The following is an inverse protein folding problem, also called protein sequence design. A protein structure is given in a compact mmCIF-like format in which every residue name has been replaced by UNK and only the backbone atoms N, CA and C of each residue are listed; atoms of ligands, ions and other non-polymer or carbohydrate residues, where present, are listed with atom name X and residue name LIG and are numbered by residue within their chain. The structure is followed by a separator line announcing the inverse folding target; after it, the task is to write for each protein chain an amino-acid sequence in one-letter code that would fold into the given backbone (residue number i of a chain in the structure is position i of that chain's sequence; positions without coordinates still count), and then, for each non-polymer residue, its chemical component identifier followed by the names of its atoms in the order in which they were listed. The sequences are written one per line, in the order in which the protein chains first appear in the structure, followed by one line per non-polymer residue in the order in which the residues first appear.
data_IF_902570756876
#
_entry.id   IF_902570756876
#
_cell.length_a   1.000
_cell.length_b   1.000
_cell.length_c   1.000
_cell.angle_alpha   90.00
_cell.angle_beta   90.00
_cell.angle_gamma   90.00
#
_symmetry.space_group_name_H-M   'P 1'
#
loop_
_entity.id
_entity.type
_entity.pdbx_description
1 polymer ?
#
# COMPACT_ATOMS: atom_id res chain seq x y z
N UNK A 1 -18.12 -49.13 7.30
CA UNK A 1 -16.51 -49.78 7.48
C UNK A 1 -16.62 -49.92 5.42
N UNK A 2 -15.86 -48.77 4.78
CA UNK A 2 -15.52 -49.39 3.27
C UNK A 2 -14.37 -48.36 3.16
N UNK A 3 -13.12 -48.30 2.53
CA UNK A 3 -11.92 -48.56 3.02
C UNK A 3 -11.71 -47.36 1.95
N UNK A 4 -11.08 -45.83 2.65
CA UNK A 4 -10.07 -44.77 2.13
C UNK A 4 -8.95 -45.78 1.57
N UNK A 5 -9.18 -46.16 0.26
CA UNK A 5 -7.26 -46.15 -0.01
C UNK A 5 -7.06 -44.75 -0.79
N UNK A 6 -6.04 -44.10 0.16
CA UNK A 6 -5.22 -43.18 0.16
C UNK A 6 -3.97 -43.65 -1.45
N UNK A 7 -4.65 -42.45 -2.61
CA UNK A 7 -3.63 -42.69 -3.57
C UNK A 7 -2.68 -41.65 -3.24
N UNK A 8 -1.70 -41.75 -2.31
CA UNK A 8 -0.13 -40.85 -2.45
C UNK A 8 -0.04 -40.50 -3.75
N UNK A 9 0.13 -39.17 -3.76
CA UNK A 9 0.57 -38.44 -5.12
C UNK A 9 2.14 -38.52 -5.10
N UNK A 10 2.75 -39.73 -5.40
CA UNK A 10 4.35 -39.68 -5.76
C UNK A 10 4.50 -38.63 -6.35
N UNK A 11 5.59 -37.83 -5.94
CA UNK A 11 6.45 -37.02 -7.00
C UNK A 11 6.81 -37.10 -8.11
N UNK A 12 6.15 -37.45 -8.82
CA UNK A 12 6.91 -36.74 -10.56
C UNK A 12 8.45 -36.84 -10.37
N UNK A 13 9.10 -37.37 -11.23
CA UNK A 13 10.89 -36.81 -11.19
C UNK A 13 11.29 -36.40 -12.50
N UNK A 14 10.43 -35.86 -13.53
CA UNK A 14 11.07 -35.32 -15.00
C UNK A 14 10.60 -33.82 -15.19
N UNK A 15 11.27 -33.55 -15.20
CA UNK A 15 11.32 -31.98 -15.75
C UNK A 15 11.15 -31.68 -17.28
N UNK A 16 10.80 -32.36 -18.17
CA UNK A 16 11.30 -32.11 -19.56
C UNK A 16 9.76 -31.69 -20.12
N UNK A 17 9.43 -30.38 -20.49
CA UNK A 17 8.30 -30.05 -21.38
C UNK A 17 7.52 -30.81 -21.11
N UNK A 18 5.96 -29.76 -21.48
CA UNK A 18 4.69 -29.93 -21.38
C UNK A 18 4.29 -31.22 -21.54
N UNK A 19 3.38 -31.88 -20.87
CA UNK A 19 2.82 -33.31 -20.77
C UNK A 19 2.03 -33.82 -22.27
N UNK A 20 2.46 -34.05 -22.79
CA UNK A 20 2.31 -34.53 -24.50
C UNK A 20 0.69 -34.10 -24.45
N UNK A 21 -0.04 -35.28 -23.62
CA UNK A 21 -1.71 -35.39 -23.19
C UNK A 21 -1.75 -34.66 -22.09
N UNK A 22 -3.17 -34.54 -21.97
CA UNK A 22 -4.24 -34.16 -20.55
C UNK A 22 -5.19 -34.94 -20.64
N UNK A 23 -5.95 -35.11 -19.59
CA UNK A 23 -6.81 -36.36 -19.35
C UNK A 23 -8.08 -35.50 -19.49
N UNK A 24 -8.92 -35.87 -20.07
CA UNK A 24 -10.69 -35.25 -19.67
C UNK A 24 -11.29 -36.47 -19.72
N UNK A 25 -12.34 -35.73 -19.59
CA UNK A 25 -13.80 -36.54 -19.46
C UNK A 25 -15.23 -35.89 -20.32
N UNK A 26 -15.71 -37.12 -20.95
CA UNK A 26 -16.52 -36.99 -21.56
C UNK A 26 -17.51 -36.72 -20.86
N UNK A 27 -18.10 -35.43 -21.82
CA UNK A 27 -19.69 -34.69 -20.77
C UNK A 27 -20.68 -36.14 -20.78
N UNK A 28 -21.28 -36.87 -21.94
CA UNK A 28 -22.08 -38.00 -21.91
C UNK A 28 -21.82 -38.85 -21.56
N UNK A 29 -20.74 -39.41 -21.30
CA UNK A 29 -20.66 -41.01 -21.11
C UNK A 29 -19.54 -40.96 -19.64
N UNK A 30 -19.05 -39.92 -19.44
CA UNK A 30 -17.89 -40.10 -18.20
C UNK A 30 -16.74 -40.58 -18.17
N UNK A 31 -16.43 -41.18 -19.63
CA UNK A 31 -15.65 -41.45 -20.13
C UNK A 31 -14.12 -41.00 -20.49
N UNK A 32 -13.08 -41.60 -19.98
CA UNK A 32 -11.58 -40.68 -19.58
C UNK A 32 -11.40 -40.76 -21.32
N UNK A 33 -10.86 -39.84 -22.29
CA UNK A 33 -9.92 -39.48 -23.08
C UNK A 33 -8.86 -38.55 -22.91
N UNK A 34 -7.84 -38.89 -23.44
CA UNK A 34 -6.50 -38.47 -23.49
C UNK A 34 -6.99 -36.99 -24.83
N UNK A 35 -6.57 -35.43 -24.63
CA UNK A 35 -6.29 -34.57 -25.76
C UNK A 35 -4.75 -34.52 -25.79
N UNK A 36 -4.58 -33.92 -26.89
CA UNK A 36 -3.33 -33.46 -26.87
C UNK A 36 -3.10 -32.05 -26.49
N UNK A 37 -2.03 -31.89 -25.73
CA UNK A 37 -1.88 -30.50 -25.12
C UNK A 37 -1.83 -29.17 -25.87
N UNK A 38 -1.70 -29.25 -26.79
CA UNK A 38 -1.81 -28.25 -28.15
C UNK A 38 -3.14 -27.81 -28.81
N UNK A 39 -4.06 -29.42 -28.69
CA UNK A 39 -4.93 -28.81 -28.93
C UNK A 39 -6.30 -28.37 -27.81
N UNK A 40 -5.76 -27.84 -27.00
CA UNK A 40 -6.15 -27.52 -25.64
C UNK A 40 -7.29 -26.08 -26.00
N UNK A 41 -8.14 -26.12 -25.64
CA UNK A 41 -8.93 -24.66 -25.77
C UNK A 41 -9.74 -24.44 -24.64
N UNK A 42 -10.41 -23.26 -24.49
CA UNK A 42 -11.33 -22.70 -23.08
C UNK A 42 -12.65 -23.40 -23.29
N UNK A 43 -13.11 -24.03 -24.43
CA UNK A 43 -14.12 -25.26 -24.79
C UNK A 43 -13.65 -26.49 -23.50
N UNK A 44 -12.92 -26.74 -23.71
CA UNK A 44 -11.98 -28.00 -22.89
C UNK A 44 -11.84 -27.89 -21.51
N UNK A 45 -12.41 -26.70 -20.66
CA UNK A 45 -11.77 -25.73 -19.50
C UNK A 45 -12.89 -26.43 -18.53
N UNK A 46 -13.94 -27.11 -18.62
CA UNK A 46 -15.10 -27.53 -17.75
C UNK A 46 -14.86 -29.12 -17.79
N UNK A 47 -14.05 -29.85 -18.54
CA UNK A 47 -14.12 -31.31 -18.66
C UNK A 47 -13.16 -32.04 -18.80
N UNK A 48 -11.58 -31.07 -18.87
CA UNK A 48 -10.39 -31.65 -18.70
C UNK A 48 -9.85 -30.80 -18.03
N UNK A 49 -8.28 -31.80 -17.71
CA UNK A 49 -7.49 -31.52 -16.91
C UNK A 49 -6.59 -30.22 -17.26
N UNK A 50 -5.75 -29.14 -16.63
CA UNK A 50 -5.42 -28.05 -17.25
C UNK A 50 -3.61 -28.55 -17.37
N UNK A 51 -3.26 -28.38 -18.84
CA UNK A 51 -2.07 -28.30 -19.42
C UNK A 51 -0.39 -28.13 -18.47
N UNK A 52 0.11 -28.45 -18.26
CA UNK A 52 1.61 -27.57 -17.97
C UNK A 52 1.64 -26.15 -18.41
N UNK A 53 1.70 -25.00 -17.73
CA UNK A 53 1.70 -23.91 -18.15
C UNK A 53 3.28 -23.47 -17.56
N UNK A 54 4.44 -23.02 -18.75
CA UNK A 54 5.49 -22.36 -17.92
C UNK A 54 5.28 -21.04 -17.54
N UNK A 55 5.80 -21.27 -16.46
CA UNK A 55 5.48 -19.81 -15.53
C UNK A 55 6.79 -18.85 -16.12
N UNK A 56 6.69 -17.51 -16.55
CA UNK A 56 7.73 -16.41 -16.44
C UNK A 56 8.36 -16.40 -14.97
N UNK A 57 9.59 -16.83 -14.85
CA UNK A 57 10.07 -16.72 -13.52
C UNK A 57 10.18 -14.80 -13.09
N UNK A 58 10.09 -14.04 -13.96
CA UNK A 58 10.27 -12.94 -14.07
C UNK A 58 9.02 -12.10 -13.88
N UNK A 59 8.23 -12.92 -13.51
CA UNK A 59 6.60 -11.75 -13.31
C UNK A 59 6.01 -12.53 -11.93
N UNK A 60 6.24 -13.42 -12.37
CA UNK A 60 5.81 -14.79 -10.42
C UNK A 60 6.61 -15.40 -9.97
N UNK A 61 8.29 -15.29 -10.08
CA UNK A 61 9.11 -16.26 -9.48
C UNK A 61 8.83 -15.54 -7.96
N UNK A 62 9.82 -16.49 -7.15
CA UNK A 62 10.02 -16.35 -5.79
C UNK A 62 11.04 -15.35 -5.98
N UNK A 63 11.63 -14.92 -6.27
CA UNK A 63 12.90 -13.94 -5.72
C UNK A 63 12.05 -12.85 -6.35
N UNK A 64 10.98 -12.49 -7.26
CA UNK A 64 10.19 -11.42 -6.99
C UNK A 64 9.75 -11.14 -5.73
N UNK A 65 8.52 -11.96 -5.28
CA UNK A 65 7.81 -12.28 -4.65
C UNK A 65 7.98 -11.84 -3.53
N UNK A 66 9.66 -12.52 -3.19
CA UNK A 66 10.52 -11.78 -2.35
C UNK A 66 10.96 -10.56 -2.03
N UNK A 67 11.44 -10.26 -3.25
CA UNK A 67 11.95 -8.45 -3.49
C UNK A 67 10.81 -7.47 -2.70
N UNK A 68 9.64 -8.06 -3.53
CA UNK A 68 8.80 -6.91 -3.37
C UNK A 68 8.47 -7.43 -1.63
N UNK A 69 8.18 -8.20 -1.04
CA UNK A 69 7.87 -8.80 0.33
C UNK A 69 8.72 -7.54 1.43
N UNK A 70 10.08 -7.98 1.23
CA UNK A 70 11.32 -7.32 1.81
C UNK A 70 11.04 -5.53 1.41
N UNK A 71 10.95 -5.26 0.57
CA UNK A 71 10.77 -3.92 0.05
C UNK A 71 9.06 -2.82 1.03
N UNK A 72 8.97 -4.09 0.79
CA UNK A 72 7.46 -3.25 1.65
C UNK A 72 7.44 -3.51 3.23
N UNK A 73 8.13 -4.29 3.92
CA UNK A 73 7.97 -4.28 5.33
C UNK A 73 9.32 -3.36 5.32
N UNK A 74 10.12 -3.07 4.97
CA UNK A 74 11.40 -2.10 5.25
C UNK A 74 10.21 -0.89 4.67
N UNK A 75 9.57 -0.10 3.80
CA UNK A 75 9.00 0.82 3.97
C UNK A 75 7.82 1.02 4.95
N UNK A 76 6.81 0.29 5.35
CA UNK A 76 6.35 -0.06 7.01
C UNK A 76 7.09 0.14 8.00
N UNK A 77 8.17 -0.40 8.29
CA UNK A 77 9.21 -0.02 9.11
C UNK A 77 9.22 1.85 9.60
N UNK A 78 10.16 1.93 8.23
CA UNK A 78 10.67 2.61 8.02
C UNK A 78 9.42 4.41 8.19
N UNK A 79 8.27 3.74 7.47
CA UNK A 79 6.80 4.70 7.45
C UNK A 79 6.65 4.81 9.56
N UNK A 80 6.76 3.53 9.85
CA UNK A 80 6.03 3.73 11.72
C UNK A 80 7.32 4.26 12.18
N UNK A 81 8.63 4.27 11.84
CA UNK A 81 9.68 5.08 12.25
C UNK A 81 9.11 6.11 12.46
N UNK A 82 8.97 7.00 11.33
CA UNK A 82 9.25 8.30 10.45
C UNK A 82 8.09 8.97 11.18
N UNK A 83 6.57 8.36 11.72
CA UNK A 83 5.47 8.42 12.28
C UNK A 83 5.65 8.49 14.18
N UNK A 84 5.94 7.64 14.56
CA UNK A 84 6.96 7.69 16.10
C UNK A 84 7.99 8.84 15.94
N UNK A 85 8.98 8.58 15.37
CA UNK A 85 10.10 9.54 15.65
C UNK A 85 10.08 11.20 15.30
N UNK A 86 9.40 11.23 14.18
CA UNK A 86 9.11 12.49 13.70
C UNK A 86 8.46 13.42 14.06
N UNK A 87 9.11 14.65 14.17
CA UNK A 87 8.48 15.75 14.89
C UNK A 87 7.23 16.37 14.19
N UNK A 88 5.82 16.39 14.74
CA UNK A 88 4.75 17.10 14.36
C UNK A 88 4.61 17.92 15.47
N UNK A 89 5.03 19.40 15.08
CA UNK A 89 4.98 20.66 15.81
C UNK A 89 3.67 20.81 16.89
N UNK A 90 3.43 20.82 18.10
CA UNK A 90 2.41 20.68 19.31
C UNK A 90 1.75 21.46 19.32
N UNK A 91 1.92 22.99 18.82
CA UNK A 91 1.35 24.08 18.64
C UNK A 91 -0.10 24.40 17.47
N UNK A 92 0.05 23.32 16.11
CA UNK A 92 -1.45 23.58 15.79
C UNK A 92 -1.71 22.38 14.98
N UNK A 93 -1.34 21.35 15.50
CA UNK A 93 -2.54 19.92 14.71
C UNK A 93 -3.23 19.98 16.52
N UNK A 94 -4.68 20.30 16.11
CA UNK A 94 -5.72 19.25 17.04
C UNK A 94 -5.48 17.90 17.06
N UNK A 95 -4.72 17.55 18.06
CA UNK A 95 -4.47 16.52 17.80
C UNK A 95 -5.89 15.70 17.82
N UNK A 96 -6.08 14.60 17.31
CA UNK A 96 -6.99 13.55 17.99
C UNK A 96 -6.81 12.95 19.24
N UNK A 97 -7.38 12.94 19.93
CA UNK A 97 -7.14 12.65 21.41
C UNK A 97 -6.01 11.11 21.42
N UNK A 98 -6.60 10.70 20.30
CA UNK A 98 -5.47 9.32 20.17
C UNK A 98 -4.48 9.26 19.46
N UNK A 99 -3.76 10.29 18.49
CA UNK A 99 -2.83 10.37 18.37
C UNK A 99 -1.88 10.90 19.81
N UNK A 100 -2.58 11.99 20.38
CA UNK A 100 -1.78 12.56 21.41
C UNK A 100 -1.46 11.66 22.72
N UNK A 101 -2.24 10.61 22.60
CA UNK A 101 -2.46 9.64 23.79
C UNK A 101 -1.04 8.73 23.14
N UNK A 102 -0.76 8.47 21.62
CA UNK A 102 0.02 7.68 21.13
C UNK A 102 1.49 8.10 21.43
N UNK A 103 1.56 9.22 21.09
CA UNK A 103 2.46 10.05 21.27
C UNK A 103 3.03 10.57 22.59
N UNK A 104 2.35 10.54 23.47
CA UNK A 104 2.70 10.55 24.83
C UNK A 104 3.97 9.03 25.49
N UNK A 105 3.05 8.22 25.19
CA UNK A 105 2.97 6.77 25.84
C UNK A 105 4.51 6.18 24.90
N UNK A 106 4.76 6.41 23.46
CA UNK A 106 5.48 5.80 22.49
C UNK A 106 6.72 6.60 22.07
N UNK A 107 6.13 7.70 21.28
CA UNK A 107 7.35 8.63 21.13
C UNK A 107 8.66 9.18 21.99
N UNK A 108 7.97 9.85 22.72
CA UNK A 108 8.81 10.48 23.90
C UNK A 108 9.46 9.96 24.73
N UNK A 109 9.33 8.55 25.01
CA UNK A 109 10.59 6.93 25.46
C UNK A 109 11.04 7.13 24.44
N UNK A 110 10.78 6.92 22.87
CA UNK A 110 11.61 6.42 21.68
C UNK A 110 12.77 7.63 21.17
N UNK A 111 12.34 8.62 21.71
CA UNK A 111 13.29 10.02 21.15
C UNK A 111 14.25 10.04 22.49
N UNK A 112 13.48 9.53 24.06
CA UNK A 112 14.83 9.60 24.86
C UNK A 112 15.63 8.73 24.89
N UNK A 113 15.24 7.54 24.54
CA UNK A 113 16.38 6.28 23.90
C UNK A 113 17.13 6.66 22.75
N UNK A 114 17.02 7.19 21.71
CA UNK A 114 17.76 7.70 20.77
C UNK A 114 18.41 8.67 20.84
N UNK A 115 18.54 9.89 21.66
CA UNK A 115 19.35 10.60 22.38
C UNK A 115 20.25 9.69 23.48
N UNK A 116 19.97 8.89 24.10
CA UNK A 116 21.02 8.00 25.24
C UNK A 116 22.05 6.89 24.42
N UNK A 117 21.67 6.83 22.97
CA UNK A 117 22.69 5.81 21.83
C UNK A 117 23.25 6.92 21.01
N UNK A 118 22.81 8.36 21.20
CA UNK A 118 24.06 9.38 20.57
C UNK A 118 23.12 9.53 19.24
N UNK A 119 22.03 9.13 18.80
CA UNK A 119 21.46 9.44 17.66
C UNK A 119 20.58 10.41 17.63
N UNK A 120 21.03 11.44 16.65
CA UNK A 120 19.79 12.68 16.92
C UNK A 120 18.52 12.50 15.75
N UNK A 121 17.35 12.28 16.60
CA UNK A 121 16.45 11.77 16.01
C UNK A 121 15.40 12.53 14.84
N UNK A 122 15.99 13.88 14.46
CA UNK A 122 15.56 14.27 13.91
C UNK A 122 16.30 14.31 12.34
N UNK A 123 17.42 14.31 12.69
CA UNK A 123 18.55 13.68 11.15
C UNK A 123 17.93 12.21 10.80
N UNK A 124 17.48 11.40 11.73
CA UNK A 124 17.11 9.91 11.34
C UNK A 124 15.76 10.29 11.08
N UNK A 125 15.11 10.89 11.04
CA UNK A 125 13.53 10.98 10.99
C UNK A 125 13.48 11.70 9.33
N UNK A 126 14.91 12.45 9.09
CA UNK A 126 14.88 13.00 7.33
C UNK A 126 15.25 12.05 6.30
N UNK A 127 16.31 11.30 6.82
CA UNK A 127 16.92 10.21 6.46
C UNK A 127 15.62 8.97 5.92
N UNK A 128 14.88 8.30 6.96
CA UNK A 128 13.96 7.59 7.18
C UNK A 128 13.09 8.32 6.05
N UNK A 129 12.73 9.66 5.46
CA UNK A 129 11.31 10.47 4.91
C UNK A 129 12.03 9.93 3.92
N UNK A 130 13.00 10.21 3.65
CA UNK A 130 13.93 10.37 2.07
C UNK A 130 13.69 8.63 1.24
N UNK A 131 14.23 7.96 2.32
CA UNK A 131 14.28 6.14 1.83
C UNK A 131 12.52 5.62 1.77
N UNK A 132 11.43 6.14 2.43
CA UNK A 132 10.04 5.98 2.38
C UNK A 132 9.51 6.46 1.04
N UNK A 133 10.14 7.65 0.71
CA UNK A 133 9.74 8.32 -0.72
C UNK A 133 10.36 7.69 -1.72
N UNK A 134 11.43 7.16 -1.47
CA UNK A 134 11.66 6.47 -2.59
C UNK A 134 11.52 4.96 -3.16
N UNK A 135 11.15 4.46 -1.81
CA UNK A 135 10.77 3.19 -1.88
C UNK A 135 9.11 3.06 -1.87
N UNK A 136 8.71 3.96 -1.93
CA UNK A 136 7.17 4.32 -1.93
C UNK A 136 7.14 4.30 -3.65
N UNK A 137 7.40 5.27 -4.45
CA UNK A 137 7.87 5.79 -5.73
C UNK A 137 8.55 4.33 -6.65
N UNK A 138 9.39 3.04 -5.92
CA UNK A 138 9.90 2.16 -6.53
C UNK A 138 8.68 0.82 -6.37
N UNK A 139 7.81 1.10 -5.35
CA UNK A 139 6.44 0.06 -5.35
C UNK A 139 5.49 0.73 -6.18
N UNK A 140 5.44 1.81 -6.35
CA UNK A 140 4.15 2.36 -7.40
C UNK A 140 4.52 1.51 -9.08
N UNK A 141 5.80 1.41 -8.98
CA UNK A 141 6.49 1.73 -10.72
C UNK A 141 6.69 0.18 -10.66
N UNK A 142 7.14 -0.63 -9.67
CA UNK A 142 7.40 -2.11 -9.99
C UNK A 142 6.09 -2.75 -9.67
N UNK A 143 4.76 -2.78 -8.96
CA UNK A 143 3.96 -2.83 -8.74
C UNK A 143 3.17 -2.47 -10.08
N UNK A 144 3.41 -1.33 -11.00
CA UNK A 144 2.35 -1.38 -12.21
C UNK A 144 2.88 -2.36 -13.51
N UNK A 145 4.71 -2.48 -13.35
CA UNK A 145 5.39 -3.25 -14.02
C UNK A 145 4.55 -4.70 -14.43
N UNK A 146 4.50 -5.22 -12.88
CA UNK A 146 4.47 -6.54 -12.86
C UNK A 146 2.16 -6.52 -12.90
N UNK A 147 1.63 -5.94 -12.44
CA UNK A 147 0.38 -5.91 -13.75
C UNK A 147 -0.01 -5.43 -14.98
N UNK A 148 1.05 -4.86 -15.47
CA UNK A 148 1.40 -4.77 -17.03
C UNK A 148 2.15 -6.07 -17.47
N UNK A 149 2.73 -6.28 -17.35
CA UNK A 149 3.14 -8.13 -17.43
C UNK A 149 2.27 -8.95 -17.41
N UNK A 150 1.42 -8.79 -16.15
CA UNK A 150 0.67 -9.70 -16.15
C UNK A 150 -0.84 -10.27 -16.77
N UNK A 151 -1.00 -8.96 -17.35
CA UNK A 151 -2.16 -8.28 -18.29
C UNK A 151 -1.79 -8.93 -19.85
N UNK A 152 -0.23 -8.64 -20.06
CA UNK A 152 -0.18 -9.05 -21.30
C UNK A 152 0.16 -10.40 -21.59
N UNK A 153 0.43 -11.13 -20.37
CA UNK A 153 0.55 -12.38 -20.37
C UNK A 153 -0.56 -13.24 -20.37
N UNK A 154 -1.39 -12.60 -19.73
CA UNK A 154 -3.14 -12.95 -19.87
C UNK A 154 -4.02 -12.81 -20.99
N UNK A 155 -3.40 -11.92 -21.61
CA UNK A 155 -3.71 -11.74 -23.50
C UNK A 155 -3.13 -12.77 -24.05
N UNK A 156 -2.07 -12.66 -23.77
CA UNK A 156 -1.02 -13.90 -24.63
C UNK A 156 -1.64 -15.27 -24.29
N UNK A 157 -2.45 -15.62 -23.15
CA UNK A 157 -2.95 -16.91 -22.69
C UNK A 157 -1.77 -17.82 -22.19
N UNK A 158 -0.61 -17.20 -21.63
CA UNK A 158 0.40 -18.18 -21.22
C UNK A 158 0.92 -18.00 -20.01
N UNK A 159 -0.39 -17.26 -18.98
CA UNK A 159 0.02 -17.04 -17.42
C UNK A 159 -1.31 -18.02 -17.00
N UNK A 160 -0.61 -19.09 -15.82
CA UNK A 160 -1.86 -19.54 -15.52
C UNK A 160 -2.52 -19.11 -14.44
N UNK A 161 -3.65 -19.12 -13.80
CA UNK A 161 -4.65 -18.67 -12.87
C UNK A 161 -3.79 -18.37 -11.31
N UNK A 162 -3.09 -19.26 -11.52
CA UNK A 162 -2.38 -18.87 -9.96
C UNK A 162 -1.35 -18.08 -9.98
N UNK A 163 -0.42 -18.11 -11.39
CA UNK A 163 0.68 -16.96 -11.06
C UNK A 163 -0.36 -15.62 -11.21
N UNK A 164 -1.06 -15.82 -12.47
CA UNK A 164 -2.04 -14.86 -12.27
C UNK A 164 -2.55 -13.64 -10.74
N UNK A 165 -3.38 -15.00 -9.95
CA UNK A 165 -3.15 -14.79 -8.85
C UNK A 165 -2.44 -13.88 -8.28
N UNK A 166 -0.95 -14.70 -7.54
CA UNK A 166 0.24 -13.80 -7.16
C UNK A 166 0.69 -12.93 -7.49
N UNK A 167 0.48 -12.25 -9.12
CA UNK A 167 0.71 -11.07 -9.70
C UNK A 167 -0.06 -10.05 -8.80
N UNK A 168 -1.97 -10.22 -9.06
CA UNK A 168 -2.76 -9.77 -8.52
C UNK A 168 -2.43 -9.29 -7.10
N UNK A 169 -2.23 -10.28 -6.05
CA UNK A 169 -2.03 -10.01 -4.55
C UNK A 169 -0.56 -8.85 -4.58
N UNK A 170 0.46 -9.26 -5.20
CA UNK A 170 2.09 -8.47 -5.35
C UNK A 170 1.23 -7.23 -5.61
N UNK A 171 0.35 -6.35 -6.56
CA UNK A 171 0.06 -5.47 -6.92
C UNK A 171 -0.44 -4.65 -5.90
N UNK A 172 -1.57 -5.75 -5.35
CA UNK A 172 -2.21 -5.00 -4.61
C UNK A 172 -1.45 -4.82 -3.15
N UNK A 173 -0.74 -5.46 -2.88
CA UNK A 173 0.32 -5.04 -1.98
C UNK A 173 1.18 -4.39 -2.02
N UNK A 174 1.49 -3.79 -3.15
CA UNK A 174 2.52 -2.92 -3.48
C UNK A 174 1.72 -1.58 -3.38
N UNK A 175 0.90 -1.36 -3.77
CA UNK A 175 -0.29 -0.25 -3.84
C UNK A 175 -0.76 0.02 -2.61
N UNK A 176 -1.59 -1.15 -1.46
CA UNK A 176 -1.40 -0.81 -0.30
C UNK A 176 -0.23 -0.14 0.89
N UNK A 177 1.25 -1.02 0.51
CA UNK A 177 2.19 0.06 1.19
C UNK A 177 2.57 1.04 0.33
N UNK A 178 2.15 1.60 -0.51
CA UNK A 178 2.37 3.02 -1.42
C UNK A 178 1.43 3.75 -0.69
N UNK A 179 0.28 3.37 -0.77
CA UNK A 179 -0.53 4.62 -0.09
C UNK A 179 -0.11 4.69 1.38
N UNK A 180 0.36 3.65 2.25
CA UNK A 180 0.58 4.11 3.84
C UNK A 180 1.38 4.64 3.51
N UNK A 181 2.74 4.80 2.82
CA UNK A 181 3.90 5.69 2.91
C UNK A 181 3.41 7.09 2.52
N UNK A 182 2.38 7.43 1.50
CA UNK A 182 1.91 8.60 1.01
C UNK A 182 1.19 9.43 2.12
N UNK A 183 0.84 8.61 3.51
CA UNK A 183 0.46 8.96 4.75
C UNK A 183 1.38 9.91 5.57
N UNK A 184 2.25 8.86 5.67
CA UNK A 184 3.63 9.51 6.44
C UNK A 184 4.40 10.57 5.53
N UNK A 185 4.62 10.02 4.31
CA UNK A 185 5.28 11.63 3.45
C UNK A 185 4.27 12.54 3.75
N UNK A 186 3.20 12.49 3.48
CA UNK A 186 2.48 13.72 3.90
C UNK A 186 2.54 14.51 5.09
N UNK A 187 2.29 13.85 5.87
CA UNK A 187 2.57 13.89 7.66
C UNK A 187 4.05 14.94 8.06
N UNK A 188 5.16 13.87 8.11
CA UNK A 188 6.58 14.23 7.65
C UNK A 188 6.36 15.64 7.31
N UNK A 189 6.19 15.53 5.12
CA UNK A 189 6.19 16.72 4.73
C UNK A 189 5.55 18.34 5.02
N UNK A 190 4.37 18.06 5.96
CA UNK A 190 3.87 19.18 6.27
C UNK A 190 4.45 19.51 7.61
N UNK A 191 5.10 18.85 8.76
CA UNK A 191 5.59 19.13 9.72
C UNK A 191 7.12 20.04 9.28
N UNK A 192 8.02 19.25 8.28
CA UNK A 192 9.17 19.86 7.71
C UNK A 192 9.20 21.46 7.23
N UNK A 193 8.43 21.36 6.55
CA UNK A 193 7.99 22.19 5.62
C UNK A 193 7.60 23.62 6.72
N UNK A 194 7.16 23.57 7.94
CA UNK A 194 6.76 24.28 8.78
C UNK A 194 8.49 24.81 9.85
N UNK A 195 8.67 23.96 10.33
CA UNK A 195 9.52 24.17 10.81
C UNK A 195 11.27 24.65 10.29
N UNK A 196 11.51 24.24 9.04
CA UNK A 196 12.52 24.68 8.34
C UNK A 196 12.07 25.26 6.45
N UNK A 197 11.85 26.72 6.79
CA UNK A 197 10.95 27.06 5.36
C UNK A 197 11.75 27.45 4.75
N UNK A 198 13.24 27.78 4.56
CA UNK A 198 14.29 28.29 4.25
C UNK A 198 14.59 27.23 3.13
N UNK A 199 14.46 26.08 3.65
CA UNK A 199 14.88 24.30 2.70
C UNK A 199 14.11 24.63 1.72
N UNK A 200 12.74 24.72 1.68
CA UNK A 200 11.77 24.57 0.30
C UNK A 200 11.87 25.53 -0.61
N UNK A 201 12.85 26.77 -0.59
CA UNK A 201 12.71 27.72 -0.92
C UNK A 201 13.85 27.87 -2.27
N UNK A 202 13.64 26.47 -3.21
CA UNK A 202 14.64 27.18 -4.46
C UNK A 202 13.19 26.81 -5.88
N UNK A 203 13.47 28.04 -6.17
CA UNK A 203 12.26 28.11 -7.62
C UNK A 203 12.49 26.96 -8.73
N UNK A 204 14.04 26.79 -9.24
CA UNK A 204 14.14 25.84 -10.17
C UNK A 204 13.76 24.02 -9.80
N UNK A 205 13.56 23.68 -8.59
CA UNK A 205 13.08 22.61 -7.80
C UNK A 205 11.57 22.21 -8.04
N UNK A 206 10.90 23.53 -8.14
CA UNK A 206 9.60 23.79 -8.34
C UNK A 206 8.68 23.05 -9.55
N UNK A 207 9.42 23.18 -10.53
CA UNK A 207 8.95 22.23 -11.79
C UNK A 207 9.30 20.71 -11.76
N UNK A 208 10.46 20.36 -11.20
CA UNK A 208 10.73 19.04 -11.26
C UNK A 208 9.96 18.29 -10.04
N UNK A 209 9.64 19.14 -9.21
CA UNK A 209 8.44 18.42 -7.85
C UNK A 209 7.24 18.63 -8.62
N UNK A 210 6.35 19.54 -9.32
CA UNK A 210 5.48 19.39 -9.67
C UNK A 210 5.51 18.26 -11.02
N UNK A 211 6.27 17.92 -11.27
CA UNK A 211 6.33 16.47 -12.76
C UNK A 211 6.18 15.79 -12.42
N UNK A 212 7.19 15.34 -11.20
CA UNK A 212 6.89 14.01 -10.44
C UNK A 212 5.86 13.44 -9.55
N UNK A 213 5.21 14.76 -8.62
CA UNK A 213 3.47 14.52 -8.41
C UNK A 213 2.46 14.39 -9.61
N UNK A 214 2.58 14.96 -10.79
CA UNK A 214 1.63 14.46 -11.68
C UNK A 214 2.25 13.21 -12.07
N UNK A 215 3.61 13.03 -12.50
CA UNK A 215 4.07 10.98 -13.03
C UNK A 215 3.72 10.76 -11.47
N UNK A 216 3.80 10.21 -10.74
CA UNK A 216 3.24 9.69 -9.42
C UNK A 216 1.32 9.67 -9.71
N UNK A 217 0.76 10.83 -9.73
CA UNK A 217 -0.62 11.15 -9.83
C UNK A 217 -0.67 9.57 -10.95
N UNK A 218 -0.58 10.30 -12.24
CA UNK A 218 -0.69 9.15 -13.52
C UNK A 218 -0.55 7.60 -13.36
N UNK A 219 0.78 7.52 -12.42
CA UNK A 219 0.71 5.76 -12.47
C UNK A 219 -0.03 5.30 -11.44
N UNK A 220 -0.16 6.15 -10.19
CA UNK A 220 -1.46 5.65 -9.05
C UNK A 220 -2.67 5.35 -9.80
N UNK A 221 -3.01 6.52 -10.83
CA UNK A 221 -4.33 6.63 -11.90
C UNK A 221 -4.14 5.15 -12.74
N UNK A 222 -3.12 5.06 -13.48
CA UNK A 222 -2.48 3.94 -14.38
C UNK A 222 -3.31 2.51 -13.26
N UNK A 223 -2.28 2.36 -12.44
CA UNK A 223 -2.18 1.06 -11.34
C UNK A 223 -3.61 0.71 -10.74
N UNK A 224 -4.34 1.65 -10.73
CA UNK A 224 -5.50 1.69 -10.01
C UNK A 224 -6.82 1.26 -11.22
N UNK A 225 -6.38 1.73 -12.46
CA UNK A 225 -7.60 1.02 -13.34
C UNK A 225 -7.26 -0.36 -13.62
N UNK A 226 -6.09 -1.15 -13.46
CA UNK A 226 -5.27 -1.75 -14.04
C UNK A 226 -5.57 -3.17 -12.52
N UNK A 227 -5.68 -2.57 -11.70
CA UNK A 227 -5.57 -3.60 -10.32
C UNK A 227 -7.00 -4.10 -10.32
N UNK A 228 -7.92 -2.98 -10.69
CA UNK A 228 -9.37 -3.26 -11.01
C UNK A 228 -9.61 -3.88 -11.45
N UNK A 229 -9.20 -3.93 -12.89
CA UNK A 229 -9.21 -5.60 -14.17
C UNK A 229 -8.48 -6.71 -13.36
N UNK A 230 -7.71 -6.35 -12.81
CA UNK A 230 -7.10 -7.66 -12.24
C UNK A 230 -7.79 -8.37 -11.32
N UNK A 231 -8.63 -7.35 -10.45
CA UNK A 231 -9.96 -8.03 -9.44
C UNK A 231 -11.06 -8.41 -10.10
N UNK A 232 -11.37 -8.04 -11.32
CA UNK A 232 -12.66 -8.45 -11.83
C UNK A 232 -12.54 -9.91 -12.73
N UNK A 233 -11.38 -9.75 -12.98
CA UNK A 233 -10.34 -11.15 -13.79
C UNK A 233 -10.70 -12.35 -12.64
N UNK A 234 -10.24 -11.88 -11.53
CA UNK A 234 -9.83 -13.00 -10.01
C UNK A 234 -11.35 -13.22 -9.78
N UNK A 235 -12.23 -12.68 -9.96
CA UNK A 235 -13.26 -13.12 -9.36
C UNK A 235 -14.30 -13.96 -9.83
N UNK A 236 -13.81 -15.09 -10.76
CA UNK A 236 -14.22 -16.88 -11.24
C UNK A 236 -14.50 -17.17 -9.98
N UNK A 237 -15.64 -18.12 -10.13
CA UNK A 237 -16.80 -19.13 -9.45
C UNK A 237 -15.54 -19.75 -8.37
N UNK A 238 -14.90 -20.83 -9.77
CA UNK A 238 -14.34 -22.42 -9.20
C UNK A 238 -12.76 -22.09 -9.34
N UNK A 239 -12.63 -20.67 -9.16
CA UNK A 239 -10.84 -20.28 -9.14
C UNK A 239 -10.22 -21.45 -8.03
N UNK A 240 -10.96 -21.48 -6.73
CA UNK A 240 -10.18 -22.15 -5.69
C UNK A 240 -10.04 -23.92 -5.64
N UNK A 241 -11.03 -24.18 -6.78
CA UNK A 241 -11.42 -25.34 -7.07
C UNK A 241 -10.29 -26.19 -7.47
N UNK A 242 -10.26 -27.43 -6.80
CA UNK A 242 -8.58 -28.33 -6.89
C UNK A 242 -8.31 -28.47 -8.31
N UNK A 243 -7.12 -28.41 -9.24
CA UNK A 243 -6.75 -28.62 -10.52
C UNK A 243 -7.06 -27.44 -11.18
N UNK A 244 -8.11 -26.23 -10.49
CA UNK A 244 -8.19 -24.89 -11.76
C UNK A 244 -7.15 -23.67 -11.53
N UNK A 245 -6.49 -23.94 -10.39
CA UNK A 245 -5.16 -23.14 -10.19
C UNK A 245 -3.80 -23.11 -11.48
N UNK A 246 -3.72 -24.13 -12.26
CA UNK A 246 -2.94 -24.72 -13.12
C UNK A 246 -3.44 -24.72 -15.21
N UNK A 247 -4.58 -24.11 -14.64
CA UNK A 247 -5.24 -23.54 -15.98
C UNK A 247 -4.88 -22.34 -16.29
N UNK A 248 -4.98 -22.09 -18.05
CA UNK A 248 -4.60 -20.41 -18.39
C UNK A 248 -6.16 -19.52 -17.70
N UNK A 249 -5.37 -18.57 -17.29
CA UNK A 249 -6.42 -18.07 -16.66
C UNK A 249 -7.40 -16.82 -17.74
N UNK A 250 -6.87 -16.97 -19.17
CA UNK A 250 -7.34 -16.64 -20.04
C UNK A 250 -9.34 -17.12 -20.25
N UNK A 251 -8.88 -18.62 -19.72
CA UNK A 251 -10.36 -19.27 -20.37
C UNK A 251 -11.42 -19.02 -18.75
N UNK A 252 -10.85 -18.20 -17.93
CA UNK A 252 -11.68 -17.99 -16.60
C UNK A 252 -12.36 -16.61 -16.78
N UNK A 253 -11.52 -15.82 -18.03
CA UNK A 253 -12.35 -14.66 -17.93
C UNK A 253 -13.91 -14.47 -18.53
N UNK A 254 -14.61 -15.29 -18.50
CA UNK A 254 -15.88 -15.46 -19.36
C UNK A 254 -16.86 -15.89 -18.89
N UNK A 255 -16.35 -16.90 -17.53
CA UNK A 255 -17.24 -17.83 -16.51
C UNK A 255 -17.56 -16.79 -15.59
N UNK A 256 -18.92 -17.39 -15.28
CA UNK A 256 -19.65 -16.84 -14.12
C UNK A 256 -18.70 -16.84 -13.14
N UNK A 257 -18.94 -15.87 -12.19
CA UNK A 257 -18.47 -14.86 -11.32
C UNK A 257 -19.63 -15.09 -10.03
N UNK A 258 -19.05 -15.79 -8.73
CA UNK A 258 -19.79 -16.52 -7.75
C UNK A 258 -18.95 -16.66 -6.35
N UNK A 259 -19.80 -17.45 -5.37
CA UNK A 259 -18.91 -17.87 -4.37
C UNK A 259 -18.55 -17.10 -3.52
N UNK A 260 -17.72 -17.72 -3.01
CA UNK A 260 -16.36 -16.93 -1.79
C UNK A 260 -15.60 -15.73 -2.96
N UNK A 261 -14.64 -16.03 -4.22
CA UNK A 261 -14.09 -14.89 -5.10
C UNK A 261 -14.64 -14.09 -5.27
N UNK A 262 -16.00 -13.84 -5.61
CA UNK A 262 -16.74 -12.60 -6.16
C UNK A 262 -16.53 -11.80 -4.78
N UNK A 263 -17.10 -12.31 -3.57
CA UNK A 263 -17.14 -11.23 -2.34
C UNK A 263 -15.87 -10.76 -2.08
N UNK A 264 -14.32 -11.50 -2.41
CA UNK A 264 -13.29 -10.32 -2.27
C UNK A 264 -12.94 -9.75 -2.97
N UNK A 265 -13.55 -10.13 -4.35
CA UNK A 265 -13.61 -9.04 -5.23
C UNK A 265 -14.42 -7.46 -5.43
N UNK A 266 -15.73 -8.04 -4.55
CA UNK A 266 -16.53 -6.79 -4.12
C UNK A 266 -15.85 -6.06 -3.10
N UNK A 267 -15.07 -6.85 -2.05
CA UNK A 267 -14.31 -5.92 -1.15
C UNK A 267 -13.00 -5.06 -1.99
N UNK A 268 -12.55 -6.37 -2.78
CA UNK A 268 -11.16 -5.63 -2.70
C UNK A 268 -11.52 -4.12 -3.84
N UNK A 269 -12.24 -4.14 -4.74
CA UNK A 269 -12.51 -3.14 -5.73
C UNK A 269 -13.30 -1.93 -4.84
N UNK A 270 -13.97 -2.17 -4.19
CA UNK A 270 -14.63 -1.17 -3.14
C UNK A 270 -13.68 -0.08 -2.21
N UNK A 271 -12.77 -1.55 -1.85
CA UNK A 271 -11.95 -0.32 -0.62
C UNK A 271 -10.30 -0.19 -1.54
N UNK A 272 -10.45 -0.99 -2.58
CA UNK A 272 -9.44 -0.23 -3.02
C UNK A 272 -9.34 1.03 -3.91
N UNK A 273 -11.17 1.51 -4.75
CA UNK A 273 -11.17 2.76 -4.64
C UNK A 273 -11.78 3.67 -3.74
N UNK A 274 -12.00 3.13 -2.72
CA UNK A 274 -12.35 4.11 -1.36
C UNK A 274 -10.56 4.35 -1.26
N UNK A 275 -9.60 4.08 -1.21
CA UNK A 275 -8.41 4.16 -0.53
C UNK A 275 -7.80 4.94 -1.59
N UNK A 276 -8.05 4.45 -2.81
CA UNK A 276 -6.98 5.77 -3.86
C UNK A 276 -7.67 6.80 -3.87
N UNK A 277 -9.05 6.89 -4.45
CA UNK A 277 -10.10 7.87 -4.11
C UNK A 277 -9.44 9.33 -3.38
N UNK A 278 -9.24 8.56 -1.81
CA UNK A 278 -9.14 9.37 -0.85
C UNK A 278 -7.40 9.74 -1.33
N UNK A 279 -6.66 9.39 -1.48
CA UNK A 279 -5.47 9.54 -1.35
C UNK A 279 -4.65 10.34 -2.41
N UNK A 280 -5.72 9.98 -3.73
CA UNK A 280 -5.40 11.23 -4.98
C UNK A 280 -6.19 12.76 -4.74
N UNK A 281 -7.02 12.39 -3.67
CA UNK A 281 -8.03 13.95 -3.36
C UNK A 281 -6.80 14.68 -2.38
N UNK A 282 -6.49 14.00 -1.28
CA UNK A 282 -5.55 14.04 -0.38
C UNK A 282 -4.17 14.59 -1.07
N UNK A 283 -3.76 14.39 -2.03
CA UNK A 283 -2.30 14.81 -2.30
C UNK A 283 -2.56 16.09 -3.51
N UNK A 284 -3.97 15.90 -4.25
CA UNK A 284 -4.04 16.95 -5.27
C UNK A 284 -4.47 18.45 -4.56
N UNK A 285 -3.44 19.43 -4.15
CA UNK A 285 -3.25 20.35 -3.72
C UNK A 285 -4.33 21.61 -4.09
N UNK A 286 -4.81 21.31 -5.10
CA UNK A 286 -5.70 22.58 -5.88
C UNK A 286 -7.32 22.12 -5.11
N UNK A 287 -7.62 20.68 -5.85
CA UNK A 287 -8.46 19.99 -4.98
C UNK A 287 -8.99 20.38 -3.80
N UNK A 288 -8.15 20.11 -2.92
CA UNK A 288 -7.94 20.50 -1.41
C UNK A 288 -8.42 22.04 -0.96
N UNK A 289 -7.92 22.55 -1.63
CA UNK A 289 -8.08 24.34 -1.50
C UNK A 289 -9.22 24.80 -2.36
N UNK A 290 -9.94 24.19 -3.05
CA UNK A 290 -11.39 24.49 -3.56
C UNK A 290 -12.08 23.73 -2.91
N UNK A 291 -12.04 22.68 -2.63
CA UNK A 291 -13.01 22.23 -1.41
C UNK A 291 -13.24 22.90 -0.44
N UNK A 292 -11.78 23.04 0.59
CA UNK A 292 -12.08 23.98 2.25
C UNK A 292 -12.62 25.50 1.50
N UNK A 293 -12.08 26.40 0.51
CA UNK A 293 -12.60 27.07 0.07
C UNK A 293 -14.32 27.35 -0.41
N UNK A 294 -14.52 26.00 -1.31
CA UNK A 294 -15.85 26.61 -1.74
C UNK A 294 -16.89 25.48 -1.27
N UNK A 295 -16.58 24.03 -1.01
CA UNK A 295 -17.84 23.04 -0.80
C UNK A 295 -18.01 22.89 0.66
N UNK A 296 -16.73 23.04 1.65
CA UNK A 296 -16.70 22.88 3.05
C UNK A 296 -17.89 23.94 3.57
N UNK A 297 -17.27 25.26 2.88
CA UNK A 297 -18.21 26.85 3.72
C UNK A 297 -19.67 26.17 3.28
N UNK A 298 -19.87 25.85 2.24
CA UNK A 298 -21.16 26.00 1.43
C UNK A 298 -22.15 24.65 2.34
N UNK A 299 -21.66 23.40 2.16
CA UNK A 299 -22.04 22.14 3.14
C UNK A 299 -21.85 21.85 4.29
N UNK A 300 -21.23 22.75 5.38
CA UNK A 300 -20.61 22.34 6.29
C UNK A 300 -20.96 23.65 7.49
N UNK A 301 -20.66 24.82 6.38
CA UNK A 301 -20.33 25.96 7.62
C UNK A 301 -21.70 27.21 7.26
N UNK A 302 -22.65 26.68 7.14
CA UNK A 302 -23.92 27.27 6.74
C UNK A 302 -24.35 28.29 7.73
N UNK A 303 -23.47 28.70 9.22
CA UNK A 303 -23.80 29.47 10.54
C UNK A 303 -22.25 29.21 10.41
N UNK A 304 -20.90 30.67 10.25
CA UNK A 304 -20.07 30.96 10.33
C UNK A 304 -19.98 31.13 12.03
N UNK A 305 -19.16 30.40 12.54
CA UNK A 305 -18.51 30.67 13.52
C UNK A 305 -17.01 31.06 13.60
N UNK A 306 -16.41 32.19 13.91
CA UNK A 306 -15.24 32.08 14.25
C UNK A 306 -14.36 31.04 15.42
N UNK A 307 -14.64 30.26 15.58
CA UNK A 307 -14.05 29.67 16.81
C UNK A 307 -12.43 30.21 17.53
N UNK A 308 -12.74 31.11 17.71
CA UNK A 308 -11.59 31.13 18.82
C UNK A 308 -11.99 29.64 20.03
N UNK A 309 -10.70 28.50 19.58
CA UNK A 309 -10.81 27.53 20.23
C UNK A 309 -9.78 27.75 21.38
N UNK A 310 -10.11 28.61 22.57
CA UNK A 310 -9.36 29.10 23.44
C UNK A 310 -10.60 29.00 24.59
N UNK A 311 -11.59 28.51 24.34
CA UNK A 311 -12.33 28.04 25.81
C UNK A 311 -13.37 27.13 24.96
N UNK A 312 -13.17 26.03 25.89
CA UNK A 312 -14.08 24.79 25.60
C UNK A 312 -15.21 25.04 26.50
N UNK A 313 -15.20 25.29 27.25
CA UNK A 313 -16.90 25.59 28.83
C UNK A 313 -17.74 26.15 28.32
N UNK A 314 -17.72 27.52 26.91
CA UNK A 314 -19.02 27.96 26.46
C UNK A 314 -19.68 27.11 25.16
N UNK A 315 -18.83 26.79 24.54
CA UNK A 315 -19.33 25.40 23.39
C UNK A 315 -20.24 24.31 24.15
N UNK A 316 -19.53 23.79 25.41
CA UNK A 316 -20.82 22.91 25.97
C UNK A 316 -21.88 23.14 26.79
N UNK A 317 -22.11 24.83 27.08
CA UNK A 317 -23.69 24.84 27.85
C UNK A 317 -24.91 25.28 27.05
N UNK A 318 -24.49 25.50 25.37
CA UNK A 318 -25.85 25.79 24.39
C UNK A 318 -25.95 24.52 23.70
N UNK A 319 -25.24 23.73 23.41
CA UNK A 319 -25.34 22.58 22.55
C UNK A 319 -26.19 20.94 23.28
N UNK A 320 -26.70 21.32 24.21
CA UNK A 320 -28.03 20.36 24.84
C UNK A 320 -29.16 20.23 24.53
N UNK A 321 -29.95 19.77 22.92
CA UNK A 321 -31.01 19.95 23.27
C UNK A 321 -31.07 18.73 21.45
N UNK A 322 -31.01 17.44 21.91
CA UNK A 322 -31.76 16.18 21.25
C UNK A 322 -30.61 15.34 21.13
N UNK A 323 -30.76 14.31 22.44
CA UNK A 323 -30.45 13.10 23.16
C UNK A 323 -29.91 11.96 21.89
N UNK A 324 -30.44 11.82 20.89
CA UNK A 324 -30.33 10.92 19.91
C UNK A 324 -29.59 11.06 18.87
N UNK A 325 -29.99 12.34 17.99
CA UNK A 325 -29.29 13.45 17.42
C UNK A 325 -27.71 13.51 17.94
N UNK A 326 -27.68 13.87 18.86
CA UNK A 326 -26.43 13.78 19.50
C UNK A 326 -25.52 12.47 20.07
N UNK A 327 -26.49 11.46 19.71
CA UNK A 327 -25.33 9.81 20.25
C UNK A 327 -25.49 9.72 18.74
N UNK A 328 -26.43 9.96 17.56
CA UNK A 328 -25.79 9.55 16.41
C UNK A 328 -24.47 10.66 15.53
N UNK A 329 -24.63 11.99 15.80
CA UNK A 329 -23.41 12.94 15.59
C UNK A 329 -22.43 12.75 16.07
N UNK A 330 -22.49 12.33 17.36
CA UNK A 330 -21.35 11.74 18.12
C UNK A 330 -20.55 10.30 17.91
N UNK A 331 -21.60 9.81 17.27
CA UNK A 331 -21.25 8.24 16.73
C UNK A 331 -20.20 8.53 15.31
N UNK A 332 -20.94 9.30 14.58
CA UNK A 332 -20.88 9.94 13.24
C UNK A 332 -19.21 10.87 13.35
N UNK A 333 -18.96 11.41 14.13
CA UNK A 333 -17.87 12.35 14.59
C UNK A 333 -16.99 11.13 15.08
N UNK A 334 -17.24 10.45 16.22
CA UNK A 334 -15.93 9.23 16.21
C UNK A 334 -15.86 8.66 15.31
N UNK A 335 -16.81 7.98 14.38
CA UNK A 335 -16.21 7.41 13.03
C UNK A 335 -15.17 8.40 12.35
N UNK A 336 -15.60 9.78 12.11
CA UNK A 336 -15.27 10.60 11.57
C UNK A 336 -14.01 10.75 11.90
N UNK A 337 -13.97 10.97 13.45
CA UNK A 337 -12.04 11.45 13.97
C UNK A 337 -11.55 9.93 13.73
N UNK A 338 -11.83 8.55 13.93
CA UNK A 338 -11.31 7.44 13.59
C UNK A 338 -11.13 7.45 12.07
N UNK A 339 -11.99 7.75 11.48
CA UNK A 339 -11.45 7.71 9.80
C UNK A 339 -10.71 8.46 9.36
N UNK A 340 -10.47 9.81 10.00
CA UNK A 340 -9.57 10.75 10.03
C UNK A 340 -8.26 10.43 11.02
N UNK A 341 -8.22 9.80 11.72
CA UNK A 341 -7.29 9.64 12.37
C UNK A 341 -5.71 8.59 11.61
N UNK A 342 -4.59 9.28 11.33
CA UNK A 342 -3.72 8.38 10.90
C UNK A 342 -3.06 7.18 11.96
N UNK A 343 -3.60 7.13 12.83
CA UNK A 343 -3.76 5.67 14.06
C UNK A 343 -4.60 4.90 13.44
N UNK A 344 -5.61 5.26 12.61
CA UNK A 344 -6.65 4.38 12.28
C UNK A 344 -6.09 3.80 10.90
N UNK A 345 -5.79 4.90 10.12
CA UNK A 345 -5.30 4.45 8.79
C UNK A 345 -4.01 2.83 9.20
N UNK A 346 -2.91 3.79 9.92
CA UNK A 346 -1.77 2.73 10.64
C UNK A 346 -2.85 1.25 11.47
N UNK A 347 -3.41 1.21 12.36
CA UNK A 347 -4.27 0.29 12.46
C UNK A 347 -4.63 -0.83 11.62
N UNK A 348 -5.65 -0.39 10.97
CA UNK A 348 -6.32 -0.83 10.08
C UNK A 348 -5.42 -1.43 8.76
N UNK A 349 -4.20 -0.95 7.98
CA UNK A 349 -3.31 -1.42 7.74
C UNK A 349 -2.51 -2.72 8.47
N UNK A 350 -2.24 -1.28 9.44
CA UNK A 350 -1.14 -3.63 9.97
C UNK A 350 -1.88 -4.30 10.84
N UNK A 351 -3.35 -4.59 10.92
CA UNK A 351 -4.28 -5.34 11.12
C UNK A 351 -4.74 -6.24 9.61
N UNK A 352 -4.17 -5.48 9.06
CA UNK A 352 -4.34 -6.49 7.63
C UNK A 352 -2.66 -7.16 7.18
N UNK A 353 -1.86 -6.53 7.15
CA UNK A 353 -0.01 -7.01 7.71
C UNK A 353 -0.36 -8.02 8.46
N UNK A 354 -0.79 -8.21 9.57
CA UNK A 354 -1.06 -8.76 10.99
C UNK A 354 -0.87 -10.73 10.43
N UNK A 355 -1.49 -10.34 9.17
CA UNK A 355 -1.96 -12.27 8.76
C UNK A 355 -0.85 -12.86 7.80
N UNK A 356 0.31 -11.71 7.86
CA UNK A 356 1.39 -12.58 6.72
C UNK A 356 3.04 -12.75 7.66
N UNK A 357 2.75 -12.24 9.05
CA UNK A 357 3.81 -12.56 9.92
C UNK A 357 4.52 -13.96 10.37
N UNK A 358 4.06 -15.05 9.52
CA UNK A 358 4.91 -15.84 9.36
C UNK A 358 5.96 -16.11 8.62
N UNK A 359 6.47 -14.77 7.67
CA UNK A 359 7.59 -14.63 6.95
C UNK A 359 8.61 -13.67 7.26
N UNK A 360 8.36 -13.78 8.68
CA UNK A 360 9.97 -13.25 9.71
C UNK A 360 10.59 -14.05 8.86
N UNK A 361 12.19 -13.48 8.99
CA UNK A 361 13.83 -13.93 8.69
C UNK A 361 13.81 -14.13 7.25
N UNK A 362 14.51 -13.35 6.88
CA UNK A 362 15.80 -12.83 6.04
C UNK A 362 16.41 -11.44 6.47
N UNK A 363 17.00 -11.50 7.19
CA UNK A 363 18.30 -10.17 7.59
C UNK A 363 18.53 -10.14 6.44
N UNK A 364 18.90 -8.96 5.38
CA UNK A 364 20.12 -9.07 3.88
C UNK A 364 20.07 -7.33 4.10
N UNK A 365 19.58 -6.59 3.61
CA UNK A 365 19.52 -4.81 3.34
C UNK A 365 20.39 -4.34 4.36
N UNK A 366 21.66 -4.93 4.87
CA UNK A 366 22.09 -3.76 5.50
C UNK A 366 23.42 -2.91 4.49
N UNK A 367 23.11 -3.42 2.82
CA UNK A 367 24.13 -2.73 2.34
C UNK A 367 23.53 -1.42 1.97
N UNK A 368 22.33 -0.86 1.76
CA UNK A 368 21.43 0.46 1.07
C UNK A 368 21.41 1.38 2.13
N UNK A 369 21.77 0.78 3.64
CA UNK A 369 21.49 1.88 5.01
C UNK A 369 22.96 2.90 4.92
N UNK A 370 23.76 1.88 4.96
CA UNK A 370 25.24 2.41 4.48
C UNK A 370 25.69 3.42 3.96
N UNK A 371 25.18 3.67 2.43
CA UNK A 371 25.43 4.31 1.62
C UNK A 371 24.82 5.78 1.31
N UNK A 372 23.36 5.34 1.84
CA UNK A 372 22.63 6.49 2.31
C UNK A 372 23.25 7.79 3.20
N UNK A 373 23.32 6.59 4.61
CA UNK A 373 24.05 7.50 5.56
C UNK A 373 25.46 7.86 5.30
N UNK A 374 26.32 7.29 4.70
CA UNK A 374 27.89 8.50 3.79
C UNK A 374 27.49 9.56 3.37
N UNK A 375 26.03 9.53 2.55
CA UNK A 375 25.88 10.96 1.69
C UNK A 375 25.28 11.99 2.65
N UNK A 376 24.34 11.59 3.81
CA UNK A 376 24.00 12.84 4.67
C UNK A 376 24.76 13.05 5.56
N UNK A 377 25.75 12.20 6.24
CA UNK A 377 26.76 12.35 7.29
C UNK A 377 27.57 13.84 6.87
N UNK A 378 27.81 13.39 5.29
CA UNK A 378 28.96 14.42 4.90
C UNK A 378 27.99 16.24 4.59
N UNK A 379 26.71 15.84 4.14
CA UNK A 379 26.68 17.33 4.05
C UNK A 379 26.09 17.95 5.24
N UNK A 380 25.54 17.28 6.37
CA UNK A 380 25.61 18.03 8.01
C UNK A 380 27.42 18.29 8.16
N UNK A 381 28.22 17.85 8.07
CA UNK A 381 29.39 18.21 8.67
C UNK A 381 29.64 19.83 7.68
N UNK A 382 29.65 19.50 6.81
CA UNK A 382 29.69 20.98 5.89
C UNK A 382 28.88 22.36 6.19
N UNK A 383 27.61 21.71 6.59
CA UNK A 383 26.56 22.82 7.37
C UNK A 383 27.46 23.48 8.50
N UNK A 384 27.60 22.30 9.81
CA UNK A 384 28.11 23.17 10.81
C UNK A 384 29.35 23.86 10.63
N UNK A 385 30.15 22.82 9.75
CA UNK A 385 31.61 24.35 9.84
C UNK A 385 31.27 25.42 9.17
N UNK A 386 30.33 25.76 7.97
CA UNK A 386 29.74 27.48 7.38
C UNK A 386 29.62 28.18 8.96
N UNK A 387 28.51 27.34 9.87
CA UNK A 387 27.75 28.27 11.07
C UNK A 387 29.25 28.47 11.91
N UNK A 388 30.28 27.82 12.01
CA UNK A 388 31.54 28.22 12.95
C UNK A 388 32.16 29.06 12.61
N UNK A 389 32.43 29.54 11.30
CA UNK A 389 33.02 30.11 10.34
C UNK A 389 32.26 31.59 10.27
N UNK A 390 31.02 31.45 10.55
CA UNK A 390 29.75 32.75 10.46
C UNK A 390 30.10 33.73 11.22
N UNK A 391 30.41 33.19 12.81
CA UNK A 391 30.61 33.98 14.04
C UNK A 391 31.87 35.09 13.91
N UNK A 392 31.24 35.64 13.91
CA UNK A 392 32.55 37.37 14.43
C UNK A 392 33.28 37.31 15.42
N UNK A 393 34.42 37.44 15.17
CA UNK A 393 35.06 37.23 16.25
C UNK A 393 35.50 38.32 17.12
N UNK A 394 34.18 38.56 17.82
CA UNK A 394 34.29 39.57 18.97
C UNK A 394 35.75 39.78 19.88
N UNK A 395 36.90 40.29 19.24
CA UNK A 395 38.10 40.71 19.41
C UNK A 395 38.05 41.43 20.83
N UNK A 396 39.23 41.01 22.38
CA UNK A 396 38.95 42.16 22.93
C UNK A 396 39.37 43.60 23.30
#
# INVERSE_FOLDING_TARGET
MAAYVGTAFTRAKNYNYPDAFVECLNSTDGTKYNLHAHEYSCTHFAFCSCPRMSAEPDIAGRGVVGSFTVTAFFTLCLAIFCLVVGRTNEARQSFNPIDRLARKHVSEPIRRIMFRVGMNPDLQSLVAYDLVNAFSDLQLVTGLAVLVGGIKELADGKISTYHFMIVTDLAWFCTLTHLLSLVVTRSVRDSVKRTHPQRYRHENIELAARLARALRICFMAATFVLLNYAFWVTGYEDIYVQGQYRCPMKCAIDKPKGGRPWRLMVINMSLMSYCYAVQMFLSWRTGRLFWMDHIRGHLVDKKGQPINLLKPEVVFKRWIENKMWKGLKMSLLTVWYFLASEVETMLGLTVYFGQLVPIFLLIIPFMGFFESYARHSKAFRESDAKELDSCPSEGP
#
